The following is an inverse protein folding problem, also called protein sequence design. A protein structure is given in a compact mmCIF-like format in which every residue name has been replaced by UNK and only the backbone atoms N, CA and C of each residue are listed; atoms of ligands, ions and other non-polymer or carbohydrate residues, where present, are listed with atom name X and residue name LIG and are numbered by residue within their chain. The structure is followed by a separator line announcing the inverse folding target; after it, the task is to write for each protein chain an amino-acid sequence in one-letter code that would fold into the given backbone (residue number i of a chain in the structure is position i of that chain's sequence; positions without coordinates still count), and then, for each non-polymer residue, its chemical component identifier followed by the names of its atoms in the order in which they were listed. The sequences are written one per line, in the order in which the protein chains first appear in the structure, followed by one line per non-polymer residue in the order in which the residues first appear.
data_IF_180718840788
#
_entry.id   IF_180718840788
#
_cell.length_a   1.000
_cell.length_b   1.000
_cell.length_c   1.000
_cell.angle_alpha   90.00
_cell.angle_beta   90.00
_cell.angle_gamma   90.00
#
_symmetry.space_group_name_H-M   'P 1'
#
loop_
_entity.id
_entity.type
_entity.pdbx_description
1 polymer ?
#
# COMPACT_ATOMS: atom_id res chain seq x y z
N UNK A 1 -32.45 8.48 -4.74
CA UNK A 1 -31.50 8.50 -4.04
C UNK A 1 -30.51 8.29 -5.00
N UNK A 2 -29.25 8.91 -5.30
CA UNK A 2 -28.46 8.73 -6.34
C UNK A 2 -27.01 8.76 -5.89
N UNK A 3 -26.59 7.73 -5.29
CA UNK A 3 -25.46 7.42 -4.91
C UNK A 3 -24.94 7.59 -6.09
N UNK A 4 -24.18 8.61 -6.47
CA UNK A 4 -22.69 8.53 -6.83
C UNK A 4 -21.90 7.79 -6.38
N UNK A 5 -21.28 6.30 -7.29
CA UNK A 5 -20.13 5.84 -7.16
C UNK A 5 -19.25 6.37 -6.81
N UNK A 6 -19.49 7.45 -5.67
CA UNK A 6 -17.38 7.93 -5.14
C UNK A 6 -16.54 7.20 -5.08
N UNK A 7 -15.56 6.69 -5.64
CA UNK A 7 -14.50 6.01 -5.00
C UNK A 7 -14.09 6.42 -3.49
N UNK A 8 -14.01 5.27 -2.34
CA UNK A 8 -13.57 6.04 -1.69
C UNK A 8 -11.81 5.63 -1.30
N UNK A 9 -11.32 6.77 -0.98
CA UNK A 9 -9.91 6.65 -0.68
C UNK A 9 -9.88 5.54 0.30
N UNK A 10 -10.39 5.59 1.41
CA UNK A 10 -10.71 4.58 2.57
C UNK A 10 -10.52 2.89 2.19
N UNK A 11 -11.46 2.86 0.91
CA UNK A 11 -11.88 1.26 0.51
C UNK A 11 -10.26 0.88 -0.24
N UNK A 12 -10.33 2.26 -1.09
CA UNK A 12 -8.68 1.53 -1.61
C UNK A 12 -7.67 1.61 -0.94
N UNK A 13 -7.61 2.43 -0.23
CA UNK A 13 -6.39 2.02 0.77
C UNK A 13 -6.23 0.81 1.89
N UNK A 14 -7.50 -0.41 2.04
CA UNK A 14 -7.69 -1.55 3.10
C UNK A 14 -7.61 -2.32 1.78
N UNK A 15 -7.95 -2.42 0.34
CA UNK A 15 -7.92 -3.28 -0.24
C UNK A 15 -6.31 -3.16 -0.70
N UNK A 16 -5.41 -1.94 -0.68
CA UNK A 16 -3.96 -2.17 -1.46
C UNK A 16 -3.62 -2.87 -0.14
N UNK A 17 -3.31 -2.49 0.80
CA UNK A 17 -2.93 -3.10 1.99
C UNK A 17 -3.47 -4.53 2.42
N UNK A 18 -4.21 -5.07 2.14
CA UNK A 18 -4.72 -6.84 2.00
C UNK A 18 -4.30 -7.36 1.07
N UNK A 19 -4.50 -6.91 -0.08
CA UNK A 19 -3.81 -7.66 -1.65
C UNK A 19 -2.12 -7.56 -1.24
N UNK A 20 -1.73 -6.14 -0.87
CA UNK A 20 -0.24 -6.44 -1.06
C UNK A 20 0.43 -6.99 0.54
N UNK A 21 -0.49 -7.47 1.50
CA UNK A 21 -0.37 -8.72 2.19
C UNK A 21 -0.59 -9.85 1.89
N UNK A 22 -1.36 -10.28 0.74
CA UNK A 22 -1.84 -11.59 0.26
C UNK A 22 -1.02 -11.63 -0.83
N UNK A 23 0.30 -10.60 -1.73
CA UNK A 23 0.89 -10.74 -2.64
C UNK A 23 2.30 -10.13 -2.30
N UNK A 24 2.35 -10.15 -0.98
CA UNK A 24 3.73 -9.93 -0.86
C UNK A 24 5.22 -10.49 -1.39
N UNK A 25 4.70 -12.39 -1.13
CA UNK A 25 5.66 -12.95 -2.06
C UNK A 25 5.68 -13.15 -3.01
N UNK A 26 5.14 -12.43 -4.20
CA UNK A 26 5.22 -12.24 -5.80
C UNK A 26 5.70 -10.78 -5.79
N UNK A 27 6.95 -10.24 -5.73
CA UNK A 27 7.70 -9.29 -6.79
C UNK A 27 6.90 -8.82 -7.48
N UNK A 28 6.60 -7.42 -7.97
CA UNK A 28 6.06 -6.65 -8.95
C UNK A 28 5.05 -7.02 -9.38
N UNK A 29 4.72 -8.19 -9.47
CA UNK A 29 3.19 -8.65 -9.89
C UNK A 29 1.86 -8.09 -8.45
N UNK A 30 2.87 -8.91 -7.31
CA UNK A 30 1.28 -8.70 -5.94
C UNK A 30 1.38 -7.25 -5.96
N UNK A 31 2.50 -6.16 -5.76
CA UNK A 31 2.47 -4.40 -5.96
C UNK A 31 1.32 -3.93 -6.81
N UNK A 32 1.46 -4.36 -8.15
CA UNK A 32 0.58 -4.03 -9.81
C UNK A 32 -0.69 -4.27 -9.58
N UNK A 33 -0.84 -5.59 -9.00
CA UNK A 33 -2.68 -5.70 -8.74
C UNK A 33 -3.11 -5.17 -7.42
N UNK A 34 -2.53 -5.27 -6.60
CA UNK A 34 -3.05 -4.14 -5.34
C UNK A 34 -3.22 -2.49 -5.79
N UNK A 35 -1.80 -1.96 -6.95
CA UNK A 35 -2.43 -0.92 -7.51
C UNK A 35 -3.70 -0.70 -7.96
N UNK A 36 -3.68 -1.68 -9.34
CA UNK A 36 -5.06 -1.96 -10.05
C UNK A 36 -6.33 -1.77 -9.07
N UNK A 37 -6.53 -2.51 -8.24
CA UNK A 37 -7.75 -2.72 -7.76
C UNK A 37 -7.85 -1.95 -6.68
N UNK A 38 -6.86 -1.12 -5.71
CA UNK A 38 -6.75 -0.08 -4.74
C UNK A 38 -7.81 1.15 -5.69
N UNK A 39 -6.27 1.29 -7.02
CA UNK A 39 -7.13 2.65 -7.82
C UNK A 39 -8.03 2.77 -8.30
N UNK A 40 -8.59 1.91 -8.78
CA UNK A 40 -10.07 1.59 -9.33
C UNK A 40 -11.06 1.49 -8.05
N UNK A 41 -10.95 1.76 -6.76
CA UNK A 41 -11.52 1.97 -5.32
C UNK A 41 -11.57 2.98 -4.98
N UNK A 42 -10.26 3.77 -5.43
CA UNK A 42 -9.78 5.35 -5.03
C UNK A 42 -11.17 6.47 -6.04
N UNK A 43 -11.37 6.05 -7.09
CA UNK A 43 -11.99 6.32 -7.90
C UNK A 43 -11.84 8.02 -8.90
N UNK A 44 -10.29 7.73 -8.89
CA UNK A 44 -9.65 8.57 -9.88
C UNK A 44 -8.09 8.43 -9.75
N UNK A 45 -7.42 9.22 -10.67
CA UNK A 45 -5.82 9.07 -10.38
C UNK A 45 -5.27 9.82 -9.04
N UNK A 46 -5.89 10.63 -9.33
CA UNK A 46 -5.38 11.59 -7.92
C UNK A 46 -5.31 10.86 -6.69
N UNK A 47 -6.64 10.54 -6.17
CA UNK A 47 -6.95 10.32 -4.85
C UNK A 47 -6.47 8.58 -4.75
N UNK A 48 -6.10 7.85 -6.24
CA UNK A 48 -5.02 6.54 -5.93
C UNK A 48 -3.93 6.96 -5.60
N UNK A 49 -3.14 8.25 -5.85
CA UNK A 49 -1.71 8.64 -5.40
C UNK A 49 -1.70 8.65 -4.21
N UNK A 50 -2.54 9.60 -3.80
CA UNK A 50 -2.45 9.93 -2.33
C UNK A 50 -2.61 8.33 -1.53
N UNK A 51 -3.29 7.16 -2.21
CA UNK A 51 -3.53 6.06 -1.44
C UNK A 51 -2.56 4.87 -1.36
N UNK A 52 -1.80 5.27 -2.00
CA UNK A 52 -0.40 4.41 -2.47
C UNK A 52 0.63 4.67 -1.27
N UNK A 53 0.23 5.70 -0.78
CA UNK A 53 1.80 6.14 0.28
C UNK A 53 1.57 5.78 1.58
N UNK A 54 -0.34 5.49 2.13
CA UNK A 54 -0.44 4.84 3.06
C UNK A 54 0.28 3.66 3.49
N UNK A 55 0.07 2.75 2.33
CA UNK A 55 0.23 1.39 3.16
C UNK A 55 2.32 1.34 3.30
N UNK A 56 2.89 2.16 2.45
CA UNK A 56 4.19 1.99 2.94
C UNK A 56 4.74 2.33 4.06
N UNK A 57 3.93 3.51 4.60
CA UNK A 57 4.00 3.56 5.75
C UNK A 57 3.36 2.80 6.96
N UNK A 58 2.28 2.43 6.58
CA UNK A 58 1.37 1.31 7.69
C UNK A 58 2.62 0.79 7.85
N UNK A 59 3.18 -0.13 6.50
CA UNK A 59 4.11 -1.34 6.82
C UNK A 59 5.29 -1.49 7.04
N UNK A 60 5.71 -0.14 7.20
CA UNK A 60 7.21 0.25 7.98
C UNK A 60 6.92 0.88 9.87
N UNK A 61 5.85 1.01 9.96
CA UNK A 61 5.25 1.28 11.46
C UNK A 61 5.19 -0.15 11.82
N UNK A 62 4.33 -1.10 11.27
CA UNK A 62 4.19 -2.23 11.13
C UNK A 62 5.09 -2.86 11.60
N UNK A 63 6.63 -3.46 10.57
CA UNK A 63 7.84 -3.95 11.02
C UNK A 63 8.56 -3.47 12.40
N UNK A 64 8.20 -2.37 12.41
CA UNK A 64 9.09 -1.46 13.91
C UNK A 64 8.17 -2.11 14.99
N UNK A 65 7.26 -1.96 14.74
CA UNK A 65 6.55 -2.52 16.36
C UNK A 65 6.81 -3.95 16.12
N UNK A 66 6.41 -5.04 15.45
CA UNK A 66 6.69 -5.83 15.66
C UNK A 66 7.89 -6.61 15.33
N UNK A 67 9.02 -6.28 15.00
CA UNK A 67 10.30 -6.08 15.25
C UNK A 67 10.96 -5.81 17.03
N UNK A 68 10.06 -4.73 17.03
CA UNK A 68 10.65 -4.12 18.64
C UNK A 68 9.90 -4.93 19.55
N UNK A 69 8.65 -5.71 19.63
CA UNK A 69 8.28 -6.53 20.86
C UNK A 69 8.63 -7.99 20.40
N UNK A 70 9.18 -8.97 19.28
CA UNK A 70 9.74 -9.82 19.14
C UNK A 70 11.33 -9.69 19.84
N UNK A 71 12.12 -8.48 19.85
CA UNK A 71 13.48 -8.71 20.08
C UNK A 71 13.65 -7.87 21.24
N UNK A 72 11.94 -7.04 21.87
CA UNK A 72 12.75 -6.19 23.22
C UNK A 72 13.56 -5.09 22.99
N UNK A 73 14.07 -4.90 21.96
CA UNK A 73 15.07 -3.61 21.63
C UNK A 73 14.39 -2.85 20.29
N UNK A 74 14.21 -1.54 21.33
CA UNK A 74 13.43 -0.61 20.39
C UNK A 74 14.45 -0.29 19.01
N UNK A 75 15.81 -0.60 18.98
CA UNK A 75 16.56 -0.28 17.87
C UNK A 75 16.90 -1.03 17.03
N UNK A 76 16.28 -2.50 16.92
CA UNK A 76 16.24 -3.10 15.93
C UNK A 76 14.88 -3.01 15.23
N UNK A 77 13.68 -2.39 16.01
CA UNK A 77 12.49 -2.46 15.53
C UNK A 77 12.56 -0.76 14.69
N UNK A 78 13.47 0.11 14.76
CA UNK A 78 13.53 1.50 13.86
C UNK A 78 14.39 0.70 12.73
N UNK A 79 15.39 0.00 13.01
CA UNK A 79 16.10 -0.68 12.01
C UNK A 79 15.59 -1.48 10.86
N UNK A 80 14.40 -2.28 11.38
CA UNK A 80 13.52 -2.99 10.21
C UNK A 80 12.42 -2.21 9.91
N UNK A 81 11.76 -1.15 10.44
CA UNK A 81 10.87 -0.42 10.15
C UNK A 81 11.24 0.39 8.90
N UNK A 82 12.88 1.07 9.19
CA UNK A 82 13.81 1.84 7.97
C UNK A 82 13.54 1.21 7.02
N UNK A 83 14.14 -0.22 7.06
CA UNK A 83 14.38 -0.98 6.15
C UNK A 83 13.21 -1.71 5.57
N UNK A 84 12.26 -1.61 5.83
CA UNK A 84 10.78 -1.92 5.27
C UNK A 84 10.15 -0.97 4.76
N UNK A 85 10.09 0.59 5.23
CA UNK A 85 10.02 1.91 4.76
C UNK A 85 10.49 1.73 3.06
N UNK A 86 12.15 1.41 3.17
CA UNK A 86 13.10 1.50 1.95
C UNK A 86 12.84 0.45 1.09
N UNK A 87 12.32 -1.05 1.43
CA UNK A 87 11.60 -1.74 0.70
C UNK A 87 10.72 -1.00 -0.49
N UNK A 88 9.42 -0.80 0.99
CA UNK A 88 8.64 -0.61 0.26
C UNK A 88 8.29 0.94 -0.93
N UNK A 89 8.82 1.44 -0.78
CA UNK A 89 9.58 2.76 -2.09
C UNK A 89 10.33 1.94 -2.82
N UNK A 90 11.44 1.18 -3.10
CA UNK A 90 11.98 0.39 -3.43
C UNK A 90 10.94 -0.18 -4.93
N UNK A 91 9.75 -0.74 -4.21
CA UNK A 91 8.84 -0.94 -5.40
C UNK A 91 7.26 -0.47 -5.28
N UNK A 92 7.71 1.24 -5.44
CA UNK A 92 6.57 1.98 -5.50
C UNK A 92 6.22 2.28 -6.97
N UNK A 93 7.34 1.74 -7.97
CA UNK A 93 7.04 1.74 -9.56
C UNK A 93 5.85 1.12 -9.76
N UNK A 94 5.90 -0.58 -9.17
CA UNK A 94 4.80 -1.15 -9.94
C UNK A 94 3.65 -0.74 -9.11
N UNK A 95 3.32 -0.58 -8.06
CA UNK A 95 2.15 -0.19 -7.51
C UNK A 95 1.75 1.01 -7.64
N UNK A 96 2.64 1.72 -7.84
CA UNK A 96 1.84 4.01 -8.67
C UNK A 96 1.66 3.48 -10.32
N UNK A 97 1.61 2.49 -11.35
CA UNK A 97 1.41 2.28 -11.99
C UNK A 97 0.48 1.48 -11.90
N UNK A 98 0.17 0.46 -11.42
CA UNK A 98 -1.10 -0.37 -11.41
C UNK A 98 -2.34 0.55 -10.63
N UNK A 99 -1.46 1.59 -9.49
CA UNK A 99 -2.96 2.71 -9.36
C UNK A 99 -3.41 3.57 -10.11
N UNK A 100 -2.29 4.06 -10.98
CA UNK A 100 -2.46 4.91 -12.26
C UNK A 100 -3.61 4.32 -13.25
N UNK A 101 -3.43 2.92 -13.47
CA UNK A 101 -4.18 1.97 -14.49
C UNK A 101 -5.19 2.10 -13.56
N UNK A 102 -5.47 1.24 -12.12
CA UNK A 102 -6.60 1.32 -11.60
C UNK A 102 -7.33 2.88 -12.02
N UNK A 103 -7.05 4.03 -11.48
CA UNK A 103 -7.29 4.78 -11.53
C UNK A 103 -8.12 5.22 -12.68
N UNK A 104 -7.24 5.17 -13.87
CA UNK A 104 -8.25 5.64 -15.35
C UNK A 104 -9.56 5.02 -15.59
N UNK A 105 -9.36 3.47 -14.99
CA UNK A 105 -10.64 2.38 -15.02
C UNK A 105 -11.57 2.57 -14.00
N UNK A 106 -11.50 3.61 -13.40
CA UNK A 106 -12.54 3.87 -12.35
C UNK A 106 -13.63 5.10 -12.15
#
# INVERSE_FOLDING_TARGET
MTNENKGSILSAIIWMFVISLLLFWLPFAGPLIAGIVGGKKAGGVGSALIAVFLPCIIFGVALFLLASSLTGIPLIGVIAGAGGFVLAISHIGPILLGAIIGGILA
#
